data_IF_648945279272
#
_entry.id   IF_648945279272
#
_cell.length_a   1.000
_cell.length_b   1.000
_cell.length_c   1.000
_cell.angle_alpha   90.00
_cell.angle_beta   90.00
_cell.angle_gamma   90.00
#
_symmetry.space_group_name_H-M   'P 1'
#
loop_
_entity.id
_entity.type
_entity.pdbx_description
1 polymer ?
#
# COMPACT_ATOMS: atom_id res chain seq x y z
N UNK A 1 4.25 -2.93 -10.21
CA UNK A 1 3.77 -3.17 -8.78
C UNK A 1 3.67 -1.79 -7.78
N UNK A 2 4.35 -0.92 -7.81
CA UNK A 2 4.31 -0.14 -6.66
C UNK A 2 3.36 1.21 -7.42
N UNK A 3 3.66 1.56 -8.81
CA UNK A 3 2.50 2.43 -9.31
C UNK A 3 1.31 1.99 -8.84
N UNK A 4 0.77 0.17 -9.44
CA UNK A 4 -0.35 0.17 -8.80
C UNK A 4 -0.62 0.38 -6.76
N UNK A 5 0.44 0.49 -6.78
CA UNK A 5 0.16 0.44 -4.99
C UNK A 5 -0.21 1.86 -4.95
N UNK A 6 0.65 2.70 -5.61
CA UNK A 6 0.43 4.10 -5.25
C UNK A 6 -0.69 4.37 -5.76
N UNK A 7 -1.81 4.11 -6.54
CA UNK A 7 -3.00 4.66 -7.22
C UNK A 7 -3.82 3.83 -6.58
N UNK A 8 -3.74 2.61 -5.61
CA UNK A 8 -4.70 2.31 -4.69
C UNK A 8 -4.47 2.95 -3.70
N UNK A 9 -3.07 3.23 -3.03
CA UNK A 9 -3.43 4.45 -1.77
C UNK A 9 -4.11 6.18 -1.81
N UNK A 10 -3.96 6.77 -3.06
CA UNK A 10 -4.37 7.60 -3.31
C UNK A 10 -5.30 8.20 -3.65
N UNK A 11 -5.91 6.95 -4.57
CA UNK A 11 -7.11 6.75 -5.64
C UNK A 11 -8.11 5.57 -5.72
N UNK A 12 -8.48 4.92 -4.29
CA UNK A 12 -8.94 3.68 -3.72
C UNK A 12 -10.55 3.42 -4.93
N UNK A 13 -11.05 4.89 -5.13
CA UNK A 13 -12.25 4.82 -5.52
C UNK A 13 -11.91 4.96 -6.91
N UNK A 14 -11.00 5.15 -7.85
CA UNK A 14 -10.55 5.19 -9.47
C UNK A 14 -10.12 3.88 -9.71
N UNK A 15 -10.06 2.91 -8.56
CA UNK A 15 -9.49 1.23 -9.17
C UNK A 15 -10.41 0.95 -10.44
N UNK A 16 -10.06 -0.24 -11.24
CA UNK A 16 -10.52 -0.45 -12.34
C UNK A 16 -9.83 -2.33 -12.72
N UNK A 17 -10.52 -2.71 -13.60
CA UNK A 17 -9.76 -4.52 -13.75
C UNK A 17 -8.30 -3.83 -14.68
N UNK A 18 -8.31 -2.74 -15.65
CA UNK A 18 -7.01 -2.13 -16.43
C UNK A 18 -6.12 -1.91 -15.83
N UNK A 19 -6.30 -1.52 -14.26
CA UNK A 19 -5.13 -1.56 -13.49
C UNK A 19 -4.32 -3.00 -13.04
N UNK A 20 -4.78 -3.84 -13.56
CA UNK A 20 -4.38 -4.84 -13.25
C UNK A 20 -3.10 -5.42 -14.45
N UNK A 21 -3.42 -5.27 -15.62
CA UNK A 21 -3.00 -5.72 -16.50
C UNK A 21 -1.32 -5.48 -17.03
N UNK A 22 -1.34 -4.34 -16.19
CA UNK A 22 0.80 -4.15 -16.12
C UNK A 22 1.07 -5.28 -14.86
N UNK A 23 0.51 -5.31 -13.79
CA UNK A 23 0.47 -6.68 -12.86
C UNK A 23 1.21 -7.90 -13.74
N UNK A 24 0.09 -8.24 -14.63
CA UNK A 24 -0.54 -9.68 -15.05
C UNK A 24 0.55 -9.51 -15.87
N UNK A 25 1.07 -8.61 -16.81
CA UNK A 25 2.29 -8.65 -17.72
C UNK A 25 3.61 -8.92 -17.44
N UNK A 26 3.68 -8.41 -16.04
CA UNK A 26 4.94 -8.66 -15.25
C UNK A 26 4.80 -9.81 -14.91
N UNK A 27 4.01 -11.24 -14.92
CA UNK A 27 4.14 -12.33 -14.08
C UNK A 27 4.01 -12.66 -13.14
N UNK A 28 2.91 -11.47 -12.47
CA UNK A 28 2.33 -11.44 -11.31
C UNK A 28 1.02 -12.22 -11.67
N UNK A 29 0.76 -13.08 -10.98
CA UNK A 29 -0.21 -14.18 -10.74
C UNK A 29 -1.27 -13.35 -9.72
N UNK A 30 -2.60 -14.40 -9.58
CA UNK A 30 -3.65 -13.69 -8.95
C UNK A 30 -3.60 -13.63 -7.58
N UNK A 31 -2.94 -14.81 -6.79
CA UNK A 31 -1.98 -14.95 -5.73
C UNK A 31 -1.41 -13.56 -5.36
N UNK A 32 -0.05 -13.22 -6.22
CA UNK A 32 0.57 -12.44 -5.70
C UNK A 32 -0.20 -10.63 -5.81
N UNK A 33 -1.14 -10.84 -6.41
CA UNK A 33 -1.76 -9.44 -6.63
C UNK A 33 -2.78 -9.57 -5.59
N UNK A 34 -3.57 -10.47 -5.05
CA UNK A 34 -4.22 -10.61 -3.48
C UNK A 34 -3.26 -9.91 -2.93
N UNK A 35 -2.29 -10.33 -2.76
CA UNK A 35 -0.80 -10.18 -1.49
C UNK A 35 -0.60 -8.80 -1.59
N UNK A 36 -0.30 -8.11 -2.96
CA UNK A 36 -0.19 -6.64 -2.88
C UNK A 36 -1.47 -5.93 -2.74
N UNK A 37 -2.56 -6.34 -2.86
CA UNK A 37 -3.66 -5.42 -2.49
C UNK A 37 -3.90 -5.65 -0.42
N UNK A 38 -3.76 -6.83 0.13
CA UNK A 38 -3.75 -6.95 1.18
C UNK A 38 -2.45 -5.91 2.00
N UNK A 39 -1.29 -6.36 1.49
CA UNK A 39 -0.21 -5.52 2.24
C UNK A 39 -0.89 -4.27 2.38
N UNK A 40 -1.08 -3.73 0.99
CA UNK A 40 -1.40 -2.30 0.92
C UNK A 40 -2.35 -1.60 1.46
N UNK A 41 -3.84 -2.69 1.72
CA UNK A 41 -4.85 -1.84 2.61
C UNK A 41 -4.48 -2.36 4.03
N UNK A 42 -3.75 -3.26 4.59
CA UNK A 42 -3.00 -3.36 6.03
C UNK A 42 -2.70 -2.14 6.45
N UNK A 43 -1.40 -1.58 5.93
CA UNK A 43 -0.38 -0.70 5.82
C UNK A 43 -1.54 0.77 5.59
N UNK A 44 -2.16 1.18 5.13
CA UNK A 44 -3.28 2.18 4.99
C UNK A 44 -3.47 2.02 5.97
N UNK A 45 -4.50 0.81 6.85
CA UNK A 45 -5.20 1.38 8.26
C UNK A 45 -4.10 1.55 9.15
N UNK A 46 -3.28 0.72 9.28
CA UNK A 46 -2.10 1.29 10.30
C UNK A 46 -1.53 2.60 10.08
N UNK A 47 -1.39 3.17 8.68
CA UNK A 47 -1.05 4.32 8.84
C UNK A 47 -1.75 5.33 9.15
N UNK A 48 -3.18 5.53 9.07
CA UNK A 48 -4.31 5.90 9.87
C UNK A 48 -4.53 6.00 11.59
N UNK A 49 -3.96 4.33 12.03
CA UNK A 49 -4.13 4.63 13.11
C UNK A 49 -3.01 5.64 13.96
N UNK A 50 -1.58 5.39 13.29
CA UNK A 50 -0.22 5.83 14.19
C UNK A 50 -0.35 7.73 13.56
N UNK A 51 -0.58 8.31 12.11
CA UNK A 51 -0.39 9.26 11.98
C UNK A 51 -1.72 10.01 12.81
N UNK A 52 -2.99 9.21 12.56
CA UNK A 52 -3.97 10.39 13.00
C UNK A 52 -4.23 10.05 14.92
N UNK A 53 -3.29 9.01 15.17
CA UNK A 53 -3.43 9.25 16.70
C UNK A 53 -2.55 9.93 17.33
N UNK A 54 -1.41 10.14 16.48
CA UNK A 54 0.15 10.66 16.76
C UNK A 54 0.82 9.37 17.56
N UNK A 55 0.96 8.27 16.90
CA UNK A 55 1.74 7.15 17.47
C UNK A 55 3.18 7.83 16.89
N UNK A 56 4.17 8.04 17.62
CA UNK A 56 5.36 7.81 17.68
C UNK A 56 5.92 6.64 17.33
N UNK A 57 7.39 6.62 16.96
CA UNK A 57 8.29 5.55 16.75
C UNK A 57 8.88 5.17 18.22
N UNK A 58 9.23 4.03 18.21
CA UNK A 58 9.98 3.46 19.00
C UNK A 58 10.93 3.73 19.66
N UNK A 59 11.19 4.13 20.82
CA UNK A 59 12.30 5.11 21.02
C UNK A 59 13.93 4.76 20.46
N UNK A 60 13.73 3.54 20.66
CA UNK A 60 14.82 2.55 19.49
C UNK A 60 15.21 2.69 17.91
N UNK A 61 14.36 3.29 17.55
CA UNK A 61 14.36 3.57 16.15
C UNK A 61 14.65 4.87 15.55
N UNK A 62 15.47 4.97 14.62
CA UNK A 62 16.22 6.70 13.95
C UNK A 62 14.87 7.20 13.89
N UNK A 63 14.71 8.79 14.77
CA UNK A 63 13.64 9.33 14.10
C UNK A 63 13.52 9.86 12.62
N UNK A 64 11.90 9.91 12.55
CA UNK A 64 11.60 10.77 11.00
C UNK A 64 12.70 11.76 11.04
N UNK A 65 13.63 11.31 10.21
CA UNK A 65 14.50 12.57 9.31
C UNK A 65 13.46 13.79 8.87
N UNK A 66 13.85 15.49 9.75
CA UNK A 66 13.41 16.45 9.21
C UNK A 66 14.92 16.79 8.71
#
# INVERSE_FOLDING_TARGET
MLDFVAKLTLTPNKMVEQDLEPLRKHGFDDHAIHDIVQVTGLFAYYNRLADGLGIDLEPDMPGRGM
#
